data_IF_128533425817
#
_entry.id   IF_128533425817
#
_cell.length_a   1.000
_cell.length_b   1.000
_cell.length_c   1.000
_cell.angle_alpha   90.00
_cell.angle_beta   90.00
_cell.angle_gamma   90.00
#
_symmetry.space_group_name_H-M   'P 1'
#
loop_
_entity.id
_entity.type
_entity.pdbx_description
1 polymer ?
#
# COMPACT_ATOMS: atom_id res chain seq x y z
N UNK A 1 20.96 10.82 -4.77
CA UNK A 1 19.53 11.13 -4.44
C UNK A 1 19.28 11.69 -3.06
N UNK A 2 18.78 13.36 -3.12
CA UNK A 2 18.73 13.77 -2.82
C UNK A 2 17.24 13.85 -2.19
N UNK A 3 16.19 13.72 -1.20
CA UNK A 3 14.85 13.88 -0.77
C UNK A 3 14.37 15.13 -0.03
N UNK A 4 13.54 15.56 -0.71
CA UNK A 4 12.58 16.13 0.30
C UNK A 4 11.29 15.38 0.42
N UNK A 5 10.95 15.86 1.80
CA UNK A 5 9.69 15.26 2.76
C UNK A 5 8.74 16.73 3.10
N UNK A 6 7.35 16.58 2.64
CA UNK A 6 6.64 17.21 3.14
C UNK A 6 5.25 16.17 3.66
N UNK A 7 5.10 16.42 5.23
CA UNK A 7 4.26 15.90 5.84
C UNK A 7 3.22 16.56 6.62
N UNK A 8 1.57 16.52 7.06
CA UNK A 8 1.19 16.84 7.67
C UNK A 8 0.75 15.94 9.12
N UNK A 9 0.51 16.79 9.93
CA UNK A 9 -0.37 15.87 11.09
C UNK A 9 0.56 14.62 11.87
N UNK A 10 -0.08 14.19 12.83
CA UNK A 10 0.66 12.89 14.03
C UNK A 10 0.99 11.48 12.75
N UNK A 11 0.24 11.51 11.60
CA UNK A 11 0.13 10.54 10.90
C UNK A 11 1.84 10.69 9.85
N UNK A 12 1.79 11.89 9.48
CA UNK A 12 3.17 12.40 8.56
C UNK A 12 4.15 12.33 9.50
N UNK A 13 3.94 12.80 10.64
CA UNK A 13 5.30 13.00 11.80
C UNK A 13 6.06 11.75 11.54
N UNK A 14 5.11 10.12 11.94
CA UNK A 14 5.31 9.22 12.33
C UNK A 14 5.79 8.29 11.09
N UNK A 15 5.22 8.39 10.11
CA UNK A 15 5.98 8.15 9.20
C UNK A 15 7.36 8.77 8.59
N UNK A 16 7.52 10.25 8.60
CA UNK A 16 8.85 10.67 8.19
C UNK A 16 10.17 10.25 9.59
N UNK A 17 9.37 9.98 10.73
CA UNK A 17 10.29 9.47 11.79
C UNK A 17 10.63 7.71 11.50
N UNK A 18 9.88 7.22 10.70
CA UNK A 18 10.57 6.06 9.97
C UNK A 18 11.57 5.66 8.52
N UNK A 19 10.94 6.94 7.86
CA UNK A 19 12.00 6.87 6.42
C UNK A 19 13.26 7.28 6.87
N UNK A 20 13.31 8.37 8.29
CA UNK A 20 14.68 9.31 8.97
C UNK A 20 15.71 7.77 9.28
N UNK A 21 14.86 6.47 9.52
CA UNK A 21 16.37 5.49 9.60
C UNK A 21 17.02 4.98 8.74
N UNK A 22 16.56 5.05 7.59
CA UNK A 22 17.19 4.89 6.12
C UNK A 22 17.71 5.74 5.45
N UNK A 23 16.77 7.04 5.16
CA UNK A 23 17.06 8.10 4.35
C UNK A 23 17.74 9.74 4.94
N UNK A 24 18.21 9.42 6.66
CA UNK A 24 18.61 10.58 7.39
C UNK A 24 19.69 11.28 6.76
N UNK A 25 20.59 10.59 6.01
CA UNK A 25 21.81 11.20 5.38
C UNK A 25 21.19 12.07 4.05
N UNK A 26 19.84 11.47 3.25
CA UNK A 26 19.69 11.46 1.92
C UNK A 26 18.70 12.92 2.15
N UNK A 27 18.02 13.10 2.95
CA UNK A 27 16.94 14.38 3.36
C UNK A 27 17.68 15.44 3.53
N UNK A 28 17.35 16.65 2.39
CA UNK A 28 18.04 17.74 2.36
C UNK A 28 16.82 18.67 2.78
N UNK A 29 15.82 18.49 2.72
CA UNK A 29 14.42 19.46 3.21
C UNK A 29 13.56 18.61 3.68
N UNK A 30 12.65 18.69 4.72
CA UNK A 30 11.94 18.80 5.49
C UNK A 30 10.59 20.13 5.83
N UNK A 31 9.06 19.79 5.22
CA UNK A 31 8.42 20.89 5.68
C UNK A 31 7.11 20.35 5.82
N UNK A 32 6.69 20.91 7.35
CA UNK A 32 5.20 20.76 7.30
C UNK A 32 4.51 21.48 7.02
N UNK A 33 3.20 20.92 6.79
CA UNK A 33 1.98 21.45 6.16
C UNK A 33 0.87 21.59 6.63
N UNK A 34 0.05 22.52 7.37
CA UNK A 34 -0.58 22.74 8.06
C UNK A 34 -1.75 21.89 7.74
N UNK A 35 -2.25 21.00 9.07
CA UNK A 35 -3.44 20.14 9.04
C UNK A 35 -4.65 20.98 8.70
N UNK A 36 -4.84 21.78 9.45
CA UNK A 36 -6.37 22.33 9.37
C UNK A 36 -6.48 23.36 8.34
N UNK A 37 -6.55 22.96 6.95
CA UNK A 37 -7.16 23.38 5.70
C UNK A 37 -7.69 22.91 4.94
N UNK A 38 -8.45 23.84 4.48
CA UNK A 38 -9.66 23.33 3.54
C UNK A 38 -9.90 22.02 3.01
N UNK A 39 -10.50 21.90 2.27
CA UNK A 39 -10.79 20.83 0.93
C UNK A 39 -10.42 21.31 -0.33
N UNK A 40 -11.03 22.30 0.10
CA UNK A 40 -10.58 23.15 -1.54
C UNK A 40 -9.85 24.48 -1.18
N UNK A 41 -8.94 25.09 -1.96
CA UNK A 41 -8.08 25.78 -1.66
C UNK A 41 -7.75 26.48 -3.24
N UNK A 42 -8.02 28.05 -3.00
CA UNK A 42 -7.74 28.49 -4.27
C UNK A 42 -6.47 29.27 -4.94
N UNK A 43 -5.89 29.39 -4.10
CA UNK A 43 -4.24 29.68 -4.30
C UNK A 43 -3.59 28.12 -3.56
N UNK A 44 -2.95 27.24 -3.73
CA UNK A 44 -2.11 26.32 -2.88
C UNK A 44 -0.46 26.63 -2.99
N UNK A 45 -0.21 28.05 -3.94
CA UNK A 45 1.27 28.31 -3.70
C UNK A 45 1.92 28.99 -2.12
N UNK A 46 0.73 29.63 -1.67
CA UNK A 46 1.08 29.99 -0.27
C UNK A 46 1.96 29.11 0.24
N UNK A 47 1.31 27.72 0.80
CA UNK A 47 2.26 26.65 0.71
C UNK A 47 3.06 26.06 0.66
N UNK A 48 3.49 26.64 -0.57
CA UNK A 48 5.46 26.41 -1.33
C UNK A 48 6.15 26.85 -0.04
N UNK A 49 7.09 26.23 0.51
CA UNK A 49 8.11 26.66 1.66
C UNK A 49 8.92 27.59 0.58
N UNK A 50 9.72 28.55 1.75
CA UNK A 50 10.89 29.71 1.57
C UNK A 50 12.35 28.88 0.63
N UNK A 51 12.38 28.35 1.79
CA UNK A 51 13.80 27.58 2.06
C UNK A 51 13.76 26.07 1.14
N UNK A 52 13.93 26.21 -0.08
CA UNK A 52 13.93 24.66 -1.12
C UNK A 52 15.16 24.39 -1.59
N UNK A 53 15.49 23.62 -1.02
CA UNK A 53 16.49 22.67 -1.45
C UNK A 53 16.67 21.94 -2.74
N UNK A 54 17.28 22.21 -3.83
CA UNK A 54 16.98 21.23 -5.12
C UNK A 54 16.98 19.94 -4.48
N UNK A 55 16.47 18.59 -5.00
CA UNK A 55 16.19 17.38 -4.80
C UNK A 55 15.68 16.73 -5.71
N UNK A 56 16.01 15.10 -5.80
CA UNK A 56 15.57 14.25 -6.81
C UNK A 56 14.38 13.72 -6.47
N UNK A 57 13.87 13.45 -5.36
CA UNK A 57 12.57 12.82 -4.56
C UNK A 57 11.76 13.66 -4.11
N UNK A 58 10.73 13.89 -3.95
CA UNK A 58 9.71 14.51 -3.24
C UNK A 58 8.86 13.61 -2.52
N UNK A 59 8.54 13.43 -1.30
CA UNK A 59 7.72 12.19 -0.60
C UNK A 59 6.55 13.47 0.18
N UNK A 60 5.27 13.27 -0.09
CA UNK A 60 4.59 13.75 0.56
C UNK A 60 3.64 12.97 1.28
N UNK A 61 3.21 13.09 2.45
CA UNK A 61 2.51 12.21 3.85
C UNK A 61 1.76 13.03 3.98
N UNK A 62 0.43 12.41 4.42
CA UNK A 62 -0.44 12.81 5.89
C UNK A 62 -1.06 14.30 4.96
N UNK A 63 -0.99 14.72 3.86
CA UNK A 63 -1.95 15.72 3.52
C UNK A 63 -3.34 15.46 2.35
N UNK A 64 -4.26 16.63 3.00
CA UNK A 64 -5.51 15.98 2.56
C UNK A 64 -6.27 17.22 1.52
N UNK A 65 -6.69 16.62 0.61
CA UNK A 65 -7.67 17.80 -0.22
C UNK A 65 -7.02 18.25 -1.87
N UNK A 66 -7.01 19.32 -1.70
CA UNK A 66 -6.08 20.35 -2.72
C UNK A 66 -4.44 21.12 -2.21
N UNK A 67 -4.82 20.71 -1.18
CA UNK A 67 -3.43 20.85 -0.70
C UNK A 67 -1.69 20.11 -1.25
N UNK A 68 -2.73 18.65 -1.83
CA UNK A 68 -1.61 18.05 -2.54
C UNK A 68 -1.06 18.76 -3.63
N UNK A 69 -2.20 19.51 -4.42
CA UNK A 69 -1.09 20.15 -5.61
C UNK A 69 0.12 21.15 -4.96
N UNK A 70 0.34 21.42 -4.14
CA UNK A 70 1.66 21.93 -3.81
C UNK A 70 2.66 21.17 -4.31
N UNK A 71 2.91 20.31 -4.35
CA UNK A 71 3.81 19.49 -4.76
C UNK A 71 3.92 19.41 -6.08
N UNK A 72 3.16 20.33 -7.28
CA UNK A 72 3.54 20.34 -8.51
C UNK A 72 4.67 21.64 -8.48
N UNK A 73 4.29 22.81 -7.92
CA UNK A 73 5.31 24.06 -7.72
C UNK A 73 6.45 23.85 -7.00
N UNK A 74 6.35 23.15 -5.96
CA UNK A 74 7.23 22.18 -5.36
C UNK A 74 8.66 21.67 -6.22
N UNK A 75 8.40 20.91 -7.40
CA UNK A 75 8.72 20.64 -8.22
C UNK A 75 9.45 20.59 -9.16
N UNK A 76 8.65 21.76 -9.50
CA UNK A 76 9.55 22.88 -10.26
C UNK A 76 10.37 23.50 -9.81
N UNK A 77 10.01 24.10 -8.49
CA UNK A 77 11.00 25.02 -7.77
C UNK A 77 12.74 24.09 -7.98
N UNK A 78 12.72 22.76 -7.19
CA UNK A 78 13.35 22.13 -7.04
C UNK A 78 14.14 21.21 -8.11
N UNK A 79 14.07 21.09 -9.29
CA UNK A 79 13.88 20.58 -10.02
C UNK A 79 14.13 19.14 -10.05
N UNK A 80 12.88 18.50 -9.28
CA UNK A 80 12.29 17.00 -9.11
C UNK A 80 12.16 16.02 -10.09
N UNK A 81 12.54 14.91 -9.80
CA UNK A 81 12.58 13.83 -10.85
C UNK A 81 11.70 12.73 -10.66
N UNK A 82 11.28 13.09 -9.76
CA UNK A 82 10.02 11.47 -8.91
C UNK A 82 9.02 12.14 -7.88
N UNK A 83 8.03 12.20 -7.60
CA UNK A 83 6.79 12.19 -6.61
C UNK A 83 6.40 10.61 -5.74
N UNK A 84 6.45 10.76 -4.79
CA UNK A 84 5.23 9.56 -3.90
C UNK A 84 4.64 10.79 -2.94
N UNK A 85 2.96 10.38 -3.64
CA UNK A 85 2.35 10.71 -2.71
C UNK A 85 1.45 9.11 -2.24
N UNK A 86 1.49 9.57 -0.82
CA UNK A 86 0.69 8.19 -0.41
C UNK A 86 -0.49 8.87 -0.08
N UNK A 87 -1.65 7.99 0.26
CA UNK A 87 -2.80 8.32 0.46
C UNK A 87 -3.66 6.89 1.20
N UNK A 88 -4.18 7.04 2.62
CA UNK A 88 -4.40 6.31 3.46
C UNK A 88 -6.02 6.49 3.89
N UNK A 89 -6.27 7.38 3.06
CA UNK A 89 -8.02 7.78 3.02
C UNK A 89 -8.60 7.71 1.64
N UNK A 90 -9.75 7.07 1.31
CA UNK A 90 -10.42 7.47 0.20
C UNK A 90 -10.75 8.96 -0.04
N UNK A 91 -10.67 10.13 0.76
CA UNK A 91 -11.02 11.48 0.76
C UNK A 91 -9.36 11.74 0.68
N UNK A 92 -8.58 11.49 1.04
CA UNK A 92 -7.21 12.18 0.95
C UNK A 92 -6.86 12.34 -0.40
N UNK A 93 -7.19 11.90 -1.37
CA UNK A 93 -6.59 12.31 -3.02
C UNK A 93 -7.58 11.46 -3.90
N UNK A 94 -8.58 12.11 -4.19
CA UNK A 94 -9.31 11.52 -5.60
C UNK A 94 -8.50 11.23 -6.65
N UNK A 95 -9.45 10.40 -7.51
CA UNK A 95 -9.04 10.19 -9.11
C UNK A 95 -8.79 11.62 -9.92
N UNK A 96 -9.79 12.70 -9.65
CA UNK A 96 -9.49 13.87 -9.97
C UNK A 96 -8.60 14.42 -9.54
N UNK A 97 -8.54 14.77 -8.43
CA UNK A 97 -6.93 15.45 -7.88
C UNK A 97 -5.74 14.83 -8.33
N UNK A 98 -5.72 13.46 -8.57
CA UNK A 98 -4.42 12.35 -9.08
C UNK A 98 -3.96 13.01 -10.64
N UNK A 99 -5.38 12.71 -11.01
CA UNK A 99 -5.41 13.33 -12.81
C UNK A 99 -4.75 14.74 -13.05
N UNK A 100 -5.13 15.67 -12.22
CA UNK A 100 -4.85 16.85 -12.35
C UNK A 100 -3.31 17.04 -11.45
N UNK A 101 -2.99 16.38 -11.06
CA UNK A 101 -1.62 16.79 -10.49
C UNK A 101 -0.75 16.12 -11.77
N UNK A 102 -1.16 15.36 -12.03
CA UNK A 102 0.05 14.42 -13.16
C UNK A 102 0.04 15.47 -14.55
N UNK A 103 -1.44 15.84 -14.66
CA UNK A 103 -1.32 17.15 -15.73
C UNK A 103 -0.40 18.08 -15.91
N UNK A 104 -0.18 18.51 -14.11
CA UNK A 104 0.80 19.51 -13.96
C UNK A 104 2.11 19.39 -13.59
N UNK A 105 2.47 17.90 -13.92
CA UNK A 105 3.73 17.45 -13.77
C UNK A 105 4.05 16.87 -15.41
N UNK A 106 5.35 17.59 -16.02
CA UNK A 106 5.75 17.19 -17.37
C UNK A 106 6.66 16.42 -17.33
N UNK A 107 7.95 16.22 -17.11
CA UNK A 107 8.88 15.71 -17.01
C UNK A 107 9.21 14.86 -15.95
N UNK A 108 8.61 14.82 -15.13
CA UNK A 108 8.65 14.45 -13.20
C UNK A 108 7.15 13.22 -13.18
N UNK A 109 8.04 11.71 -12.90
CA UNK A 109 7.39 10.48 -12.03
C UNK A 109 6.77 11.05 -11.07
N UNK A 110 5.43 10.75 -10.90
CA UNK A 110 4.61 10.60 -9.70
C UNK A 110 3.90 9.35 -9.45
N UNK A 111 4.05 8.52 -8.49
CA UNK A 111 3.33 7.56 -7.76
C UNK A 111 2.29 7.85 -6.86
N UNK A 112 0.91 6.99 -6.95
CA UNK A 112 0.04 7.37 -6.10
C UNK A 112 -0.18 5.71 -5.03
N UNK A 113 0.36 5.48 -3.79
CA UNK A 113 0.38 4.33 -3.49
C UNK A 113 -0.63 4.46 -2.43
N UNK A 114 -1.87 3.21 -2.43
CA UNK A 114 -2.81 3.44 -1.43
C UNK A 114 -3.15 1.91 -1.16
N UNK A 115 -3.27 1.78 0.08
CA UNK A 115 -2.12 2.71 1.05
C UNK A 115 -0.80 2.72 0.90
N UNK A 116 0.05 3.71 1.91
CA UNK A 116 1.26 3.48 1.23
C UNK A 116 2.50 2.16 1.18
N UNK A 117 2.16 1.65 2.20
CA UNK A 117 2.36 -0.36 2.07
C UNK A 117 1.67 -0.96 0.89
N UNK A 118 1.54 -0.51 -0.21
CA UNK A 118 0.94 -0.81 -1.17
C UNK A 118 2.09 -0.73 -2.22
N UNK A 119 3.05 0.35 -1.99
CA UNK A 119 4.17 0.95 -2.87
C UNK A 119 5.19 -0.35 -3.32
N UNK A 120 5.50 -0.67 -4.72
CA UNK A 120 6.74 -1.68 -5.14
C UNK A 120 7.53 -0.67 -6.31
N UNK A 121 8.71 -1.39 -6.11
CA UNK A 121 9.35 -0.72 -7.61
C UNK A 121 8.67 -0.65 -8.87
N UNK A 122 8.58 0.39 -9.37
CA UNK A 122 8.04 1.08 -10.43
C UNK A 122 9.04 1.34 -11.99
N UNK A 123 10.11 0.83 -11.85
CA UNK A 123 11.49 0.93 -12.63
C UNK A 123 11.80 2.67 -12.93
N UNK A 124 11.39 3.28 -11.99
CA UNK A 124 12.10 4.82 -11.27
C UNK A 124 13.11 4.64 -10.72
N UNK A 125 13.99 5.32 -10.80
CA UNK A 125 15.71 5.10 -10.31
C UNK A 125 15.32 5.49 -8.85
N UNK A 126 14.37 6.42 -8.52
CA UNK A 126 14.50 6.92 -7.34
C UNK A 126 13.52 6.77 -6.31
N UNK A 127 12.44 6.40 -7.06
CA UNK A 127 11.25 5.56 -6.27
C UNK A 127 11.67 3.99 -5.91
N UNK A 128 12.40 3.49 -7.15
CA UNK A 128 12.82 1.94 -6.43
C UNK A 128 14.01 2.21 -5.54
N UNK A 129 14.70 3.19 -5.33
CA UNK A 129 15.38 3.49 -4.15
C UNK A 129 14.75 3.29 -2.99
N UNK A 130 13.99 4.08 -2.84
CA UNK A 130 13.10 4.60 -2.10
C UNK A 130 12.53 2.51 -1.30
N UNK A 131 11.46 2.11 -2.65
CA UNK A 131 10.98 0.89 -2.89
C UNK A 131 11.98 0.19 -1.72
N UNK A 132 12.67 0.09 -1.96
CA UNK A 132 13.74 -1.10 -1.44
C UNK A 132 13.93 -1.74 0.05
N UNK A 133 13.42 -0.14 0.36
CA UNK A 133 13.97 -0.11 1.99
C UNK A 133 12.11 -0.10 2.73
N UNK A 134 11.49 1.14 2.04
CA UNK A 134 9.87 1.26 2.24
C UNK A 134 8.65 1.02 1.01
N UNK A 135 7.92 0.51 1.39
CA UNK A 135 6.32 0.04 0.55
C UNK A 135 6.14 -1.59 1.12
N UNK A 136 5.60 -2.36 0.34
CA UNK A 136 5.19 -3.27 0.13
C UNK A 136 5.92 -4.40 1.38
N UNK A 137 5.50 -4.97 2.30
CA UNK A 137 5.83 -5.93 3.12
C UNK A 137 7.08 -6.86 2.79
N UNK A 138 7.72 -6.94 3.19
CA UNK A 138 8.49 -8.10 2.73
C UNK A 138 9.56 -8.61 3.44
N UNK A 139 9.33 -9.83 4.27
CA UNK A 139 9.85 -10.32 5.67
C UNK A 139 10.52 -11.82 5.09
N UNK A 140 11.19 -12.30 6.02
CA UNK A 140 12.05 -13.47 6.57
C UNK A 140 11.40 -14.46 7.83
N UNK A 141 10.71 -15.31 7.54
CA UNK A 141 10.49 -16.45 9.27
C UNK A 141 11.17 -17.41 8.95
N UNK A 142 11.87 -17.36 10.29
CA UNK A 142 12.69 -18.35 10.65
C UNK A 142 11.94 -19.63 11.66
N UNK A 143 12.03 -20.78 11.78
CA UNK A 143 11.37 -21.51 12.68
C UNK A 143 10.95 -22.93 11.82
N UNK A 144 10.42 -23.46 12.82
CA UNK A 144 10.11 -25.40 12.06
C UNK A 144 8.80 -25.26 12.31
N UNK A 145 8.31 -25.37 13.32
CA UNK A 145 6.82 -25.47 14.43
C UNK A 145 6.39 -23.89 14.23
N UNK A 146 6.97 -23.54 14.80
CA UNK A 146 6.99 -22.27 15.66
C UNK A 146 7.61 -21.25 14.96
N UNK A 147 7.41 -19.58 15.45
CA UNK A 147 8.39 -18.80 14.49
C UNK A 147 9.52 -18.28 15.71
N UNK A 148 10.51 -18.49 15.50
CA UNK A 148 11.86 -18.30 15.87
C UNK A 148 12.02 -16.91 16.03
N UNK A 149 11.75 -16.39 14.63
CA UNK A 149 12.24 -14.86 14.12
C UNK A 149 12.01 -14.20 13.23
N UNK A 150 11.38 -13.10 13.06
CA UNK A 150 10.76 -12.32 11.40
C UNK A 150 11.88 -11.58 11.43
N UNK A 151 12.57 -11.42 10.08
CA UNK A 151 13.82 -10.35 9.72
C UNK A 151 12.52 -9.53 8.63
N UNK A 152 13.10 -8.08 8.99
CA UNK A 152 11.91 -7.39 7.90
C UNK A 152 12.93 -6.61 6.71
N UNK A 153 12.76 -7.23 5.64
CA UNK A 153 13.88 -6.44 4.38
C UNK A 153 12.96 -5.58 3.94
N UNK A 154 11.89 -5.09 3.82
CA UNK A 154 11.27 -3.82 3.91
C UNK A 154 10.27 -3.92 4.28
N UNK A 155 9.73 -2.79 5.27
CA UNK A 155 8.77 -2.04 6.10
C UNK A 155 7.94 -1.15 5.64
N UNK A 156 6.55 -1.30 6.01
CA UNK A 156 5.76 -0.24 5.92
C UNK A 156 6.43 1.26 5.86
N UNK A 157 5.65 2.02 5.17
CA UNK A 157 6.55 3.47 5.63
C UNK A 157 6.33 4.09 6.96
N UNK A 158 5.04 3.69 7.67
CA UNK A 158 4.63 4.44 8.51
C UNK A 158 5.21 3.33 9.75
N UNK A 159 6.11 2.05 9.56
CA UNK A 159 6.29 1.47 10.51
C UNK A 159 5.65 -0.04 11.13
N UNK A 160 4.29 -0.10 10.26
CA UNK A 160 3.31 -1.12 10.96
C UNK A 160 4.43 -2.90 10.43
N UNK A 161 4.96 -3.10 9.73
CA UNK A 161 5.13 -4.44 9.28
C UNK A 161 6.32 -4.54 10.54
N UNK A 162 7.41 -3.85 10.87
CA UNK A 162 8.10 -3.65 11.66
C UNK A 162 7.45 -4.61 13.52
N UNK A 163 6.61 -3.27 13.40
CA UNK A 163 5.66 -3.71 14.78
C UNK A 163 5.07 -5.28 14.33
N UNK A 164 4.46 -5.40 13.71
CA UNK A 164 4.16 -7.04 13.26
C UNK A 164 4.97 -7.77 13.39
N UNK A 165 6.22 -7.88 13.12
CA UNK A 165 7.08 -8.69 13.07
C UNK A 165 7.97 -9.47 14.05
N UNK A 166 8.05 -7.52 15.37
CA UNK A 166 8.25 -8.09 16.88
C UNK A 166 7.37 -8.79 17.36
N UNK A 167 6.54 -8.93 17.20
CA UNK A 167 4.71 -9.03 17.64
C UNK A 167 4.33 -11.28 17.39
N UNK A 168 5.55 -11.58 16.57
CA UNK A 168 4.91 -12.68 15.72
C UNK A 168 5.79 -13.63 16.50
N UNK A 169 6.75 -13.83 16.94
CA UNK A 169 7.41 -14.15 17.65
C UNK A 169 6.78 -15.65 18.56
N UNK A 170 7.39 -16.82 18.60
CA UNK A 170 6.27 -17.70 19.75
C UNK A 170 5.48 -18.52 18.62
N UNK A 171 4.24 -17.48 18.02
CA UNK A 171 2.84 -18.47 17.10
C UNK A 171 3.78 -19.89 15.78
N UNK A 172 2.51 -20.65 16.01
CA UNK A 172 2.47 -21.67 15.21
C UNK A 172 2.67 -20.95 13.89
N UNK A 173 2.95 -21.82 13.12
CA UNK A 173 3.17 -21.54 11.70
C UNK A 173 1.66 -21.67 10.67
N UNK A 174 0.61 -21.98 10.86
CA UNK A 174 -0.54 -22.14 10.94
C UNK A 174 -1.60 -21.00 11.94
N UNK A 175 -0.95 -20.43 12.23
CA UNK A 175 -1.54 -19.02 13.20
C UNK A 175 -1.15 -17.77 12.94
N UNK A 176 0.52 -17.62 12.04
CA UNK A 176 1.00 -16.90 11.73
C UNK A 176 0.40 -15.37 11.00
N UNK A 177 -0.60 -16.35 9.79
CA UNK A 177 -0.79 -15.52 8.87
C UNK A 177 -2.33 -14.63 9.17
N UNK A 178 -2.96 -15.32 10.30
CA UNK A 178 -4.28 -14.85 11.00
C UNK A 178 -3.42 -13.72 12.23
N UNK A 179 -2.49 -13.89 12.24
CA UNK A 179 -2.37 -13.32 13.55
C UNK A 179 -1.58 -11.82 13.12
N UNK A 180 -0.98 -12.61 11.86
CA UNK A 180 0.12 -10.85 11.42
C UNK A 180 -1.47 -9.56 11.23
N UNK A 181 -2.33 -10.39 10.66
CA UNK A 181 -3.80 -9.22 10.47
C UNK A 181 -4.09 -8.74 11.83
N UNK A 182 -4.29 -9.41 12.66
CA UNK A 182 -4.37 -9.08 14.42
C UNK A 182 -3.44 -7.89 14.36
N UNK A 183 -2.17 -7.92 14.59
CA UNK A 183 -1.25 -7.61 15.13
C UNK A 183 -1.24 -6.12 13.93
N UNK A 184 -1.40 -6.23 13.09
CA UNK A 184 -1.98 -4.77 12.30
C UNK A 184 -2.68 -3.96 12.55
N UNK A 185 -3.80 -4.80 13.07
CA UNK A 185 -5.28 -4.24 13.70
C UNK A 185 -4.89 -3.40 15.20
N UNK A 186 -3.94 -4.23 16.33
CA UNK A 186 -3.53 -3.14 17.14
C UNK A 186 -2.33 -2.46 17.12
N UNK A 187 -1.81 -2.35 15.41
CA UNK A 187 -1.06 -0.71 15.48
C UNK A 187 -1.76 0.12 15.12
N UNK A 188 -1.52 1.65 15.52
CA UNK A 188 -2.09 2.58 15.19
C UNK A 188 -2.59 2.80 13.60
N UNK A 189 -2.93 2.19 12.91
CA UNK A 189 -2.35 2.35 11.58
C UNK A 189 -4.07 3.62 11.35
N UNK A 190 -3.46 4.99 11.00
CA UNK A 190 -4.33 5.62 10.32
C UNK A 190 -5.02 5.51 9.42
N UNK A 191 -4.94 4.13 8.02
CA UNK A 191 -5.44 3.77 6.96
C UNK A 191 -7.19 3.56 7.62
N UNK A 192 -8.08 4.28 6.47
CA UNK A 192 -9.07 4.13 6.91
C UNK A 192 -9.73 2.99 6.50
N UNK A 193 -10.98 3.38 7.35
CA UNK A 193 -12.63 1.83 7.86
C UNK A 193 -13.51 2.05 6.77
N UNK A 194 -13.25 3.62 5.83
CA UNK A 194 -14.55 3.39 5.06
C UNK A 194 -14.30 2.75 3.75
N UNK A 195 -14.75 2.38 3.14
CA UNK A 195 -15.27 2.07 1.72
C UNK A 195 -14.65 2.65 1.02
N UNK A 196 -13.65 2.40 0.05
CA UNK A 196 -12.92 3.11 -1.34
C UNK A 196 -13.50 2.17 -2.32
N UNK A 197 -14.12 3.19 -2.78
CA UNK A 197 -15.05 2.66 -4.37
C UNK A 197 -14.06 2.44 -5.35
N UNK A 198 -12.84 2.72 -5.82
CA UNK A 198 -11.90 2.37 -6.33
C UNK A 198 -11.56 0.85 -5.89
N UNK A 199 -11.56 0.84 -5.18
CA UNK A 199 -10.77 -0.64 -4.67
C UNK A 199 -11.72 -1.30 -3.84
N UNK A 200 -12.90 -1.18 -3.60
CA UNK A 200 -14.11 -1.90 -3.15
C UNK A 200 -14.09 -2.70 -1.94
N UNK A 201 -13.03 -2.27 -1.51
CA UNK A 201 -12.85 -2.84 0.37
C UNK A 201 -12.58 -1.62 1.02
N UNK A 202 -12.01 -1.59 2.50
CA UNK A 202 -11.45 -0.76 3.20
C UNK A 202 -9.68 -0.30 3.10
N UNK A 203 -9.44 0.68 3.17
CA UNK A 203 -7.68 0.53 2.86
C UNK A 203 -6.92 0.17 4.26
N UNK A 204 -7.67 -0.05 5.48
CA UNK A 204 -7.02 -0.76 6.28
C UNK A 204 -7.01 -2.58 6.15
N UNK A 205 -8.09 -2.75 5.67
CA UNK A 205 -7.79 -4.32 4.77
C UNK A 205 -6.91 -4.70 4.16
N UNK A 206 -6.69 -3.92 2.89
CA UNK A 206 -5.76 -4.29 2.07
C UNK A 206 -4.11 -4.00 2.68
N UNK A 207 -4.02 -3.00 3.64
CA UNK A 207 -3.04 -3.02 4.70
C UNK A 207 -2.91 -4.25 5.12
N UNK A 208 -4.33 -5.07 5.82
CA UNK A 208 -4.06 -6.27 6.11
C UNK A 208 -3.50 -7.46 5.41
N UNK A 209 -4.13 -7.19 3.84
CA UNK A 209 -3.49 -8.35 2.80
C UNK A 209 -2.03 -8.30 2.70
N UNK A 210 -1.64 -7.31 2.48
CA UNK A 210 -0.46 -7.06 1.89
C UNK A 210 0.85 -7.65 3.82
N UNK A 211 0.56 -7.43 4.37
CA UNK A 211 1.04 -8.03 5.47
C UNK A 211 1.30 -9.36 5.51
N UNK A 212 -0.14 -9.90 5.42
CA UNK A 212 -0.66 -11.82 5.01
C UNK A 212 -0.02 -11.98 3.82
N UNK A 213 0.41 -11.15 3.11
CA UNK A 213 0.65 -11.41 1.71
C UNK A 213 2.44 -11.53 1.79
N UNK A 214 3.05 -11.01 2.40
CA UNK A 214 4.15 -11.15 2.77
C UNK A 214 4.33 -12.30 3.63
N UNK A 215 3.58 -12.68 4.78
CA UNK A 215 3.87 -14.00 5.42
C UNK A 215 3.41 -15.59 4.54
N UNK A 216 2.52 -15.13 4.00
CA UNK A 216 2.08 -16.21 2.85
C UNK A 216 3.36 -16.73 1.72
N UNK A 217 4.26 -15.68 1.36
CA UNK A 217 5.40 -15.69 0.69
C UNK A 217 6.22 -16.41 1.35
N UNK A 218 6.93 -15.88 2.73
CA UNK A 218 8.28 -16.19 3.64
C UNK A 218 7.43 -17.72 4.14
N UNK A 219 6.45 -18.13 4.29
CA UNK A 219 6.16 -19.29 4.58
C UNK A 219 5.37 -20.34 3.50
N UNK A 220 5.69 -20.14 2.45
CA UNK A 220 4.83 -20.82 1.14
C UNK A 220 3.47 -21.13 1.39
N UNK A 221 2.62 -20.93 2.46
CA UNK A 221 1.60 -21.56 3.13
C UNK A 221 0.51 -20.29 3.54
N UNK A 222 -0.72 -21.27 3.10
CA UNK A 222 -2.10 -20.04 3.55
C UNK A 222 -2.77 -21.49 4.21
N UNK A 223 -3.67 -21.22 5.18
CA UNK A 223 -4.50 -21.73 6.00
C UNK A 223 -6.06 -21.50 5.23
N UNK A 224 -6.25 -20.76 4.46
CA UNK A 224 -7.30 -20.37 4.20
C UNK A 224 -7.18 -19.79 2.17
N UNK A 225 -7.40 -20.86 1.84
CA UNK A 225 -7.84 -20.76 0.42
C UNK A 225 -8.69 -20.45 0.02
N UNK A 226 -9.41 -19.79 -1.32
CA UNK A 226 -10.04 -20.21 -1.98
C UNK A 226 -9.99 -20.99 -3.46
N UNK A 227 -10.26 -21.65 -3.60
CA UNK A 227 -10.11 -22.53 -4.78
C UNK A 227 -11.37 -22.38 -6.22
N UNK A 228 -10.91 -22.35 -7.23
CA UNK A 228 -11.90 -22.30 -8.26
C UNK A 228 -12.02 -23.82 -9.09
N UNK A 229 -12.70 -24.49 -8.91
CA UNK A 229 -13.52 -25.72 -9.18
C UNK A 229 -14.14 -25.72 -10.88
N UNK A 230 -14.20 -26.83 -11.91
CA UNK A 230 -14.53 -27.34 -12.89
C UNK A 230 -15.77 -26.10 -13.56
N UNK A 231 -16.43 -25.65 -12.91
CA UNK A 231 -17.78 -25.24 -12.44
C UNK A 231 -17.91 -23.68 -13.14
N UNK A 232 -16.30 -23.20 -13.38
CA UNK A 232 -16.20 -22.34 -13.51
C UNK A 232 -16.29 -22.10 -15.26
N UNK A 233 -16.67 -20.91 -15.28
CA UNK A 233 -17.55 -20.58 -17.16
C UNK A 233 -17.16 -19.61 -17.83
N UNK A 234 -15.63 -18.78 -16.56
CA UNK A 234 -15.05 -17.68 -17.41
C UNK A 234 -15.75 -16.81 -17.97
N UNK A 235 -15.64 -16.57 -19.51
CA UNK A 235 -15.99 -15.69 -20.28
C UNK A 235 -17.62 -15.81 -19.67
N UNK A 236 -18.31 -16.10 -19.69
CA UNK A 236 -19.74 -16.63 -19.55
C UNK A 236 -20.13 -15.50 -18.45
N UNK A 237 -19.25 -15.21 -17.45
CA UNK A 237 -20.02 -14.00 -16.47
C UNK A 237 -18.96 -13.03 -16.49
N UNK A 238 -17.92 -13.29 -17.75
CA UNK A 238 -17.00 -12.03 -18.09
C UNK A 238 -15.91 -11.97 -16.89
N UNK A 239 -15.37 -13.00 -16.07
CA UNK A 239 -14.81 -12.83 -15.13
C UNK A 239 -15.06 -12.09 -13.97
N UNK A 240 -16.15 -12.16 -12.90
CA UNK A 240 -16.25 -11.42 -12.41
C UNK A 240 -15.42 -11.64 -11.07
N UNK A 241 -15.14 -12.80 -10.65
CA UNK A 241 -14.29 -12.73 -9.53
C UNK A 241 -12.49 -11.70 -9.73
N UNK A 242 -12.31 -11.68 -10.93
CA UNK A 242 -11.30 -10.54 -11.26
C UNK A 242 -12.11 -8.93 -11.29
N UNK A 243 -12.82 -9.09 -11.15
CA UNK A 243 -13.38 -7.49 -11.47
C UNK A 243 -13.97 -6.56 -10.15
N UNK A 244 -14.32 -7.57 -9.21
CA UNK A 244 -14.95 -7.50 -7.66
C UNK A 244 -13.58 -8.16 -6.99
N UNK A 245 -12.30 -8.26 -7.50
CA UNK A 245 -11.17 -8.48 -6.35
C UNK A 245 -10.47 -7.31 -6.16
N UNK A 246 -10.54 -6.62 -4.74
CA UNK A 246 -10.02 -5.74 -4.24
C UNK A 246 -8.51 -5.38 -4.49
N UNK A 247 -7.54 -6.90 -4.33
CA UNK A 247 -6.53 -6.85 -4.45
C UNK A 247 -5.53 -6.71 -5.95
N UNK A 248 -6.86 -7.40 -6.53
CA UNK A 248 -6.58 -6.99 -8.37
C UNK A 248 -6.93 -6.34 -8.87
N UNK A 249 -7.77 -4.98 -7.89
CA UNK A 249 -7.56 -3.78 -8.39
C UNK A 249 -6.60 -2.77 -7.93
N UNK A 250 -5.41 -3.14 -6.74
CA UNK A 250 -4.49 -2.30 -6.45
C UNK A 250 -3.29 -3.23 -7.51
N UNK A 251 -3.27 -3.74 -8.17
CA UNK A 251 -2.27 -4.21 -9.10
C UNK A 251 -1.84 -5.34 -8.74
N UNK A 252 -2.09 -6.45 -8.45
CA UNK A 252 -1.86 -7.60 -7.76
C UNK A 252 -2.47 -8.78 -8.60
N UNK A 253 -1.80 -10.07 -8.81
CA UNK A 253 -2.23 -11.00 -9.12
C UNK A 253 -2.86 -12.07 -8.23
N UNK A 254 -4.06 -11.65 -7.60
CA UNK A 254 -4.88 -12.31 -7.09
C UNK A 254 -5.82 -13.63 -7.65
N UNK A 255 -5.95 -12.98 -8.87
CA UNK A 255 -6.81 -13.41 -9.89
C UNK A 255 -6.32 -14.29 -11.28
N UNK A 256 -5.73 -14.88 -11.68
CA UNK A 256 -4.87 -14.64 -12.37
C UNK A 256 -6.62 -15.73 -13.65
N UNK A 257 -6.21 -15.23 -15.13
CA UNK A 257 -7.04 -15.84 -16.01
C UNK A 257 -6.21 -16.43 -17.07
N UNK A 258 -6.70 -18.11 -17.34
CA UNK A 258 -6.43 -18.33 -18.29
C UNK A 258 -6.82 -19.12 -18.98
N UNK A 259 -6.84 -18.75 -20.45
CA UNK A 259 -7.58 -18.99 -21.59
C UNK A 259 -9.62 -18.54 -20.81
N UNK A 260 -9.97 -19.82 -20.70
CA UNK A 260 -11.84 -19.71 -20.29
C UNK A 260 -11.79 -19.88 -18.92
N UNK A 261 -10.69 -19.94 -17.90
CA UNK A 261 -10.91 -20.21 -16.56
C UNK A 261 -9.74 -19.62 -15.77
N UNK A 262 -10.49 -18.92 -14.27
CA UNK A 262 -9.68 -18.19 -13.32
C UNK A 262 -9.32 -19.05 -12.57
N UNK A 263 -8.12 -19.06 -11.88
CA UNK A 263 -8.11 -19.38 -10.92
C UNK A 263 -7.19 -18.15 -9.96
N UNK A 264 -7.07 -18.32 -8.18
CA UNK A 264 -6.99 -17.68 -7.43
C UNK A 264 -5.55 -18.18 -6.79
N UNK A 265 -5.05 -17.17 -6.96
CA UNK A 265 -3.67 -17.02 -6.06
C UNK A 265 -3.54 -16.74 -4.73
N UNK A 266 -3.06 -18.22 -3.98
CA UNK A 266 -3.46 -17.62 -2.45
C UNK A 266 -2.71 -16.76 -2.15
N UNK A 267 -1.26 -16.73 -2.55
CA UNK A 267 -0.01 -15.78 -2.27
C UNK A 267 -0.84 -14.18 -2.18
N UNK A 268 -1.42 -13.83 -2.84
CA UNK A 268 -2.21 -12.90 -2.99
C UNK A 268 -3.47 -12.56 -2.42
N UNK A 269 -4.43 -13.44 -2.70
CA UNK A 269 -5.57 -13.67 -2.14
C UNK A 269 -6.00 -13.10 -0.47
N UNK A 270 -6.26 -11.95 -0.71
CA UNK A 270 -6.85 -11.62 1.06
C UNK A 270 -8.02 -12.25 1.20
N UNK A 271 -8.40 -13.23 1.36
CA UNK A 271 -9.38 -14.09 1.84
C UNK A 271 -10.95 -13.09 2.32
N UNK A 272 -11.33 -12.29 1.18
CA UNK A 272 -12.16 -11.40 2.03
C UNK A 272 -13.55 -12.05 1.38
N UNK A 273 -13.75 -13.18 0.82
CA UNK A 273 -14.60 -13.68 0.48
C UNK A 273 -15.75 -13.44 -0.77
N UNK A 274 -15.25 -11.96 -1.58
CA UNK A 274 -16.15 -11.33 -2.34
C UNK A 274 -16.17 -11.87 -3.91
N UNK A 275 -15.58 -12.57 -3.97
CA UNK A 275 -15.35 -13.18 -5.51
C UNK A 275 -16.12 -14.54 -5.08
N UNK A 276 -16.20 -15.39 -3.79
CA UNK A 276 -16.92 -16.60 -3.92
C UNK A 276 -18.43 -16.24 -3.86
N UNK A 277 -19.08 -15.24 -3.38
CA UNK A 277 -20.11 -14.66 -3.21
C UNK A 277 -20.62 -13.97 -4.31
N UNK A 278 -19.76 -13.44 -4.70
CA UNK A 278 -20.24 -12.79 -6.60
C UNK A 278 -20.19 -13.85 -8.47
N UNK A 279 -19.88 -14.99 -7.60
CA UNK A 279 -19.68 -15.90 -8.78
C UNK A 279 -20.80 -16.85 -8.95
N UNK A 280 -21.67 -16.50 -10.10
CA UNK A 280 -22.58 -17.06 -10.73
C UNK A 280 -22.75 -18.93 -11.01
N UNK A 281 -21.81 -19.33 -10.53
CA UNK A 281 -21.57 -20.57 -11.34
C UNK A 281 -21.21 -21.37 -9.93
N UNK A 282 -21.37 -20.94 -8.85
CA UNK A 282 -20.70 -22.11 -7.57
C UNK A 282 -19.33 -22.40 -7.75
N UNK A 283 -18.60 -21.90 -8.72
CA UNK A 283 -17.11 -22.49 -9.24
C UNK A 283 -16.01 -21.71 -8.28
N UNK A 284 -16.11 -21.25 -6.91
CA UNK A 284 -15.40 -21.07 -6.23
C UNK A 284 -15.76 -21.49 -4.30
N UNK A 285 -14.98 -21.98 -3.99
CA UNK A 285 -14.75 -22.75 -2.97
C UNK A 285 -13.69 -22.52 -1.57
N UNK A 286 -14.59 -22.49 -0.27
CA UNK A 286 -13.54 -21.59 0.92
C UNK A 286 -12.91 -23.33 1.05
N UNK A 287 -11.47 -23.20 1.47
CA UNK A 287 -10.94 -24.29 1.94
C UNK A 287 -10.20 -23.94 3.47
N UNK A 288 -10.51 -24.26 4.70
CA UNK A 288 -9.43 -24.16 5.80
C UNK A 288 -9.11 -25.44 6.31
N UNK A 289 -7.98 -25.29 6.21
CA UNK A 289 -6.75 -26.67 6.65
C UNK A 289 -6.39 -26.75 8.06
N UNK A 290 -7.30 -26.04 8.83
CA UNK A 290 -7.27 -26.12 10.40
C UNK A 290 -8.97 -27.01 10.46
N UNK A 291 -9.39 -27.20 9.53
CA UNK A 291 -10.70 -28.25 10.32
C UNK A 291 -10.91 -29.33 9.62
#
# INVERSE_FOLDING_TARGET
MKITVLYSGNYGERVLNTILEKFAQKIVSIHEIPENLLEYIDDVTEYVPENLKESDLIISVGLFGDINLVVCDIAKKINAKSIIIESHSPKQLTSGLKSEILNNLNDVNAVFPKPFCSLKPVGDTYIDEFAKYFGSPEIEITGETNVKSVTVMRNAPCGSTKYVAENLTGYLFDEVEFESGNKLHNYPCLASMDIDTELGDTILHLAGYKIKEAVKKSLKFSNNILKVNDNCKGFECGFKCYKICPVVKMGENAVEIEKTHANINYIYCGYCMKCLNACPFNAIEAIDFKK
#
